data_IF_280221557465
#
_entry.id   IF_280221557465
#
_cell.length_a   1.000
_cell.length_b   1.000
_cell.length_c   1.000
_cell.angle_alpha   90.00
_cell.angle_beta   90.00
_cell.angle_gamma   90.00
#
_symmetry.space_group_name_H-M   'P 1'
#
loop_
_entity.id
_entity.type
_entity.pdbx_description
1 polymer ?
#
# COMPACT_ATOMS: atom_id res chain seq x y z
N UNK A 1 15.49 21.17 3.62
CA UNK A 1 14.19 21.41 4.51
C UNK A 1 13.63 20.67 5.55
N UNK A 2 12.80 21.08 6.46
CA UNK A 2 12.28 20.20 7.77
C UNK A 2 11.24 19.95 7.51
N UNK A 3 10.70 18.49 7.09
CA UNK A 3 9.30 17.65 6.69
C UNK A 3 8.93 16.80 7.45
N UNK A 4 7.61 17.28 7.90
CA UNK A 4 6.62 16.28 8.69
C UNK A 4 6.28 15.22 7.82
N UNK A 5 5.95 14.04 7.91
CA UNK A 5 5.38 13.31 7.69
C UNK A 5 4.03 12.18 8.35
N UNK A 6 3.21 12.65 8.16
CA UNK A 6 1.71 12.00 8.90
C UNK A 6 1.00 10.99 8.15
N UNK A 7 1.15 9.57 8.79
CA UNK A 7 0.37 8.78 8.48
C UNK A 7 -0.11 8.10 9.87
N UNK A 8 -0.96 7.05 9.44
CA UNK A 8 -2.07 6.31 10.74
C UNK A 8 -1.40 5.16 10.59
N UNK A 9 -1.24 4.40 11.55
CA UNK A 9 -1.47 3.41 11.93
C UNK A 9 -2.45 2.15 11.89
N UNK A 10 -3.75 2.75 10.46
CA UNK A 10 -4.31 1.69 10.09
C UNK A 10 -4.35 0.57 9.10
N UNK A 11 -3.13 -0.02 9.09
CA UNK A 11 -3.13 -0.90 7.92
C UNK A 11 -1.27 -0.80 7.95
N UNK A 12 -0.36 -1.20 7.37
CA UNK A 12 0.94 -1.10 6.77
C UNK A 12 1.03 -0.60 5.63
N UNK A 13 0.03 -0.26 4.98
CA UNK A 13 0.49 0.67 3.25
C UNK A 13 0.71 1.92 3.96
N UNK A 14 -0.03 2.53 4.25
CA UNK A 14 0.48 4.15 4.46
C UNK A 14 1.55 4.55 5.13
N UNK A 15 2.05 3.53 5.81
CA UNK A 15 3.44 3.60 6.87
C UNK A 15 4.67 3.59 5.95
N UNK A 16 4.66 2.25 5.27
CA UNK A 16 5.07 2.01 4.05
C UNK A 16 5.34 2.81 2.85
N UNK A 17 4.42 3.90 3.01
CA UNK A 17 4.63 4.92 1.81
C UNK A 17 5.40 5.99 2.78
N UNK A 18 5.02 6.36 3.79
CA UNK A 18 5.20 7.28 4.45
C UNK A 18 7.36 6.81 4.83
N UNK A 19 7.53 5.93 5.07
CA UNK A 19 8.56 5.25 5.17
C UNK A 19 9.71 5.67 3.58
N UNK A 20 8.90 5.17 2.52
CA UNK A 20 9.23 5.72 1.69
C UNK A 20 10.01 7.23 1.31
N UNK A 21 8.77 8.00 1.23
CA UNK A 21 9.10 9.16 1.52
C UNK A 21 10.33 9.90 2.69
N UNK A 22 10.04 9.46 3.77
CA UNK A 22 11.34 9.64 4.96
C UNK A 22 12.08 9.16 4.31
N UNK A 23 12.57 7.96 3.29
CA UNK A 23 13.96 7.22 3.12
C UNK A 23 14.61 8.10 2.28
N UNK A 24 13.55 8.11 1.17
CA UNK A 24 14.26 9.63 -0.27
C UNK A 24 14.50 11.06 0.34
N UNK A 25 13.76 11.56 1.54
CA UNK A 25 14.50 12.77 2.01
C UNK A 25 15.35 12.74 2.59
N UNK A 26 15.74 12.05 3.26
CA UNK A 26 17.35 11.60 4.38
C UNK A 26 18.52 11.70 3.69
N UNK A 27 18.06 10.35 2.34
CA UNK A 27 19.56 10.07 1.28
C UNK A 27 19.60 11.48 0.71
N UNK A 28 18.52 12.68 0.73
CA UNK A 28 19.04 14.11 -0.17
C UNK A 28 19.53 14.77 0.77
N UNK A 29 19.87 14.20 2.08
CA UNK A 29 19.99 15.41 3.07
C UNK A 29 19.16 16.33 3.60
N UNK A 30 17.98 15.91 3.42
CA UNK A 30 16.94 16.98 4.11
C UNK A 30 16.83 16.10 5.83
N UNK A 31 16.30 16.66 6.51
CA UNK A 31 15.82 16.47 7.65
C UNK A 31 14.12 16.00 7.61
N UNK A 32 13.92 15.12 8.30
CA UNK A 32 12.69 14.46 8.09
C UNK A 32 12.00 13.85 9.35
N UNK A 33 10.78 14.02 10.08
CA UNK A 33 10.15 13.67 11.15
C UNK A 33 8.99 12.94 10.52
N UNK A 34 8.61 11.40 11.11
CA UNK A 34 7.75 10.71 10.70
C UNK A 34 6.66 10.29 11.89
N UNK A 35 5.53 11.26 12.06
CA UNK A 35 4.56 10.45 13.35
C UNK A 35 2.91 10.02 12.89
N UNK A 36 2.54 9.30 13.58
CA UNK A 36 1.34 9.29 13.77
C UNK A 36 0.44 10.60 14.54
N UNK A 37 -0.17 11.63 14.20
CA UNK A 37 -0.70 12.65 14.59
C UNK A 37 -1.55 12.36 16.07
N UNK A 38 -2.32 11.10 16.44
CA UNK A 38 -2.90 10.34 17.47
C UNK A 38 -2.02 10.41 18.71
N UNK A 39 -0.37 10.22 18.02
CA UNK A 39 0.33 10.12 19.12
C UNK A 39 0.35 11.37 20.25
N UNK A 40 0.36 12.27 19.67
CA UNK A 40 0.30 13.62 20.45
C UNK A 40 -0.95 14.08 21.18
N UNK A 41 -1.76 12.83 21.56
CA UNK A 41 -2.67 12.84 22.68
C UNK A 41 -2.12 11.77 23.39
N UNK A 42 -2.43 10.71 22.96
CA UNK A 42 -1.16 9.14 23.69
C UNK A 42 -0.73 8.50 22.75
N UNK A 43 -0.26 7.43 23.15
CA UNK A 43 -0.07 6.35 22.05
C UNK A 43 -1.12 5.06 22.28
N UNK A 44 -2.08 5.19 23.57
CA UNK A 44 -3.21 5.02 23.60
C UNK A 44 -3.94 4.87 22.53
N UNK A 45 -4.45 5.72 22.06
CA UNK A 45 -5.71 6.76 21.38
C UNK A 45 -4.92 6.18 19.79
N UNK A 46 -3.95 6.32 19.54
CA UNK A 46 -3.11 6.02 17.81
C UNK A 46 -3.46 4.94 18.15
N UNK A 47 -2.87 3.56 18.77
CA UNK A 47 -3.18 2.10 19.26
C UNK A 47 -4.22 1.73 18.71
N UNK A 48 -5.35 2.58 20.03
CA UNK A 48 -7.33 2.41 20.08
C UNK A 48 -7.56 2.83 18.72
N UNK A 49 -7.16 3.66 17.93
CA UNK A 49 -7.81 4.27 16.29
C UNK A 49 -7.04 2.67 15.69
N UNK A 50 -6.04 2.28 14.84
CA UNK A 50 -5.63 1.78 14.22
C UNK A 50 -6.05 0.40 14.60
N UNK A 51 -6.05 -0.25 15.90
CA UNK A 51 -6.87 -1.21 16.02
C UNK A 51 -8.08 -1.69 15.66
N UNK A 52 -8.94 -0.61 15.92
CA UNK A 52 -10.07 -0.50 15.69
C UNK A 52 -10.53 -0.63 13.97
N UNK A 53 -9.61 0.26 13.39
CA UNK A 53 -10.05 0.20 11.76
C UNK A 53 -9.56 -1.63 11.39
N UNK A 54 -8.09 -1.81 11.66
CA UNK A 54 -7.94 -3.54 11.34
C UNK A 54 -9.11 -4.58 11.72
N UNK A 55 -9.37 -4.51 13.23
CA UNK A 55 -10.49 -5.38 13.55
C UNK A 55 -11.66 -5.37 12.68
N UNK A 56 -12.02 -3.79 11.59
CA UNK A 56 -12.94 -4.06 10.87
C UNK A 56 -13.09 -4.98 10.13
N UNK A 57 -11.58 -4.38 9.18
CA UNK A 57 -11.31 -4.97 8.43
C UNK A 57 -11.18 -6.75 8.46
N UNK A 58 -10.54 -7.22 9.01
CA UNK A 58 -10.36 -8.40 9.40
C UNK A 58 -11.59 -9.51 9.57
N UNK A 59 -12.34 -8.85 10.87
CA UNK A 59 -13.29 -9.55 10.96
C UNK A 59 -14.75 -9.76 10.07
N UNK A 60 -14.90 -8.04 9.53
CA UNK A 60 -16.23 -7.58 8.60
C UNK A 60 -15.94 -7.55 7.45
N UNK A 61 -14.88 -7.87 6.73
CA UNK A 61 -14.87 -7.08 5.71
C UNK A 61 -16.58 -6.62 4.56
N UNK A 62 -17.45 -7.34 4.59
CA UNK A 62 -18.38 -7.27 3.71
C UNK A 62 -19.28 -5.61 4.81
N UNK A 63 -19.15 -5.36 5.99
CA UNK A 63 -19.33 -4.39 6.98
C UNK A 63 -18.40 -3.31 6.30
N UNK A 64 -16.94 -3.72 6.11
CA UNK A 64 -15.76 -2.73 6.00
C UNK A 64 -16.56 -2.45 4.48
N UNK A 65 -16.53 -3.09 3.65
CA UNK A 65 -17.40 -2.20 2.29
C UNK A 65 -18.92 -1.40 2.31
N UNK A 66 -19.32 -2.04 2.90
CA UNK A 66 -20.83 -1.17 3.59
C UNK A 66 -20.41 0.46 3.95
N UNK A 67 -19.15 0.02 4.90
CA UNK A 67 -19.13 1.53 5.44
C UNK A 67 -18.68 2.33 4.30
N UNK A 68 -17.72 1.64 3.54
CA UNK A 68 -17.17 2.49 2.40
C UNK A 68 -18.09 3.31 1.23
N UNK A 69 -19.35 2.22 1.29
CA UNK A 69 -20.11 2.69 -0.03
C UNK A 69 -20.61 3.95 0.82
N UNK A 70 -21.48 3.48 2.01
CA UNK A 70 -22.19 4.89 2.81
C UNK A 70 -21.29 5.98 3.00
N UNK A 71 -19.79 5.76 2.80
CA UNK A 71 -19.33 7.21 2.61
C UNK A 71 -19.22 7.72 1.17
N UNK A 72 -18.86 7.12 0.47
CA UNK A 72 -19.43 7.44 -1.40
C UNK A 72 -20.60 8.25 -1.49
N UNK A 73 -22.11 7.68 -0.70
CA UNK A 73 -23.26 8.04 -0.94
C UNK A 73 -23.32 9.14 0.37
N UNK A 74 -22.79 9.53 1.23
CA UNK A 74 -22.71 10.62 2.23
C UNK A 74 -22.43 12.08 1.90
N UNK A 75 -20.86 11.75 0.83
CA UNK A 75 -20.33 12.79 0.25
C UNK A 75 -21.07 13.54 -0.39
N UNK A 76 -22.49 12.88 -0.72
CA UNK A 76 -22.78 13.23 -2.09
C UNK A 76 -24.07 14.25 -1.05
N UNK A 77 -23.98 14.84 0.39
CA UNK A 77 -24.65 15.86 0.93
C UNK A 77 -23.89 16.49 1.32
N UNK A 78 -25.21 17.96 1.39
CA UNK A 78 -24.35 18.89 1.67
C UNK A 78 -23.37 19.29 3.20
N UNK A 79 -22.49 20.05 3.41
CA UNK A 79 -21.61 19.70 4.58
C UNK A 79 -20.08 18.69 4.18
N UNK A 80 -19.63 18.60 5.59
CA UNK A 80 -18.38 17.94 5.72
C UNK A 80 -18.55 16.73 6.63
N UNK A 81 -17.95 15.69 6.41
CA UNK A 81 -17.94 14.05 6.94
C UNK A 81 -18.37 14.16 8.59
N UNK A 82 -18.64 13.43 8.94
CA UNK A 82 -18.45 13.11 10.25
C UNK A 82 -16.87 12.83 10.74
N UNK A 83 -16.15 12.57 10.00
CA UNK A 83 -14.64 11.77 9.98
C UNK A 83 -13.79 13.25 9.63
N UNK A 84 -14.28 14.01 9.09
CA UNK A 84 -13.88 15.45 9.11
C UNK A 84 -13.78 15.82 10.75
N UNK A 85 -14.94 16.22 10.88
CA UNK A 85 -15.18 17.11 12.67
C UNK A 85 -14.67 15.81 13.69
N UNK A 86 -14.41 14.48 13.45
CA UNK A 86 -13.73 14.00 14.27
C UNK A 86 -12.13 14.34 14.30
N UNK A 87 -11.76 14.21 13.25
CA UNK A 87 -10.39 14.28 12.99
C UNK A 87 -9.89 15.91 13.43
N UNK A 88 -10.72 16.80 13.31
CA UNK A 88 -10.90 18.05 13.98
C UNK A 88 -10.44 18.27 15.16
N UNK A 89 -10.86 17.56 15.73
CA UNK A 89 -10.51 17.20 17.43
C UNK A 89 -9.29 17.64 17.75
N UNK A 90 -8.30 16.68 16.72
CA UNK A 90 -6.64 16.53 16.85
C UNK A 90 -6.14 18.22 16.50
N UNK A 91 -6.74 19.02 15.77
CA UNK A 91 -6.28 20.20 15.64
C UNK A 91 -5.59 21.23 16.64
N UNK A 92 -6.18 21.64 17.64
CA UNK A 92 -4.94 21.90 19.03
C UNK A 92 -3.93 21.53 19.24
N UNK A 93 -4.49 20.02 19.32
CA UNK A 93 -2.34 19.44 20.20
C UNK A 93 -1.55 19.65 18.39
N UNK A 94 -2.16 19.52 16.96
CA UNK A 94 -1.31 19.60 16.27
C UNK A 94 -0.41 21.36 15.99
N UNK A 95 -1.61 21.81 16.41
CA UNK A 95 -1.36 23.27 16.73
C UNK A 95 0.13 23.92 17.24
N UNK A 96 0.13 22.79 18.51
CA UNK A 96 0.68 23.33 19.57
C UNK A 96 2.01 22.45 19.06
N UNK A 97 2.19 21.09 18.69
CA UNK A 97 3.28 20.64 18.09
C UNK A 97 4.16 21.33 17.03
N UNK A 98 3.26 22.11 16.22
CA UNK A 98 3.89 23.03 15.17
C UNK A 98 4.59 24.49 15.38
N UNK A 99 3.84 24.76 16.43
CA UNK A 99 4.55 25.98 17.24
C UNK A 99 5.93 25.56 17.44
N UNK A 100 6.12 24.44 18.59
CA UNK A 100 7.50 23.66 18.94
C UNK A 100 8.69 23.39 18.09
N UNK A 101 8.41 23.17 17.11
CA UNK A 101 8.61 22.41 15.90
C UNK A 101 8.74 23.05 14.16
N UNK A 102 10.04 23.68 14.18
CA UNK A 102 10.34 24.27 13.02
C UNK A 102 9.87 23.11 11.95
N UNK A 103 9.27 23.68 10.52
CA UNK A 103 8.09 22.58 10.02
C UNK A 103 7.42 23.43 8.37
N UNK A 104 8.94 23.14 7.65
CA UNK A 104 8.89 23.98 6.10
C UNK A 104 7.35 23.08 5.01
N UNK A 105 7.60 21.91 5.49
CA UNK A 105 6.62 21.44 4.48
C UNK A 105 5.20 19.81 5.02
N UNK A 106 4.86 19.83 5.16
CA UNK A 106 3.82 18.45 5.69
C UNK A 106 3.58 17.71 4.51
N UNK A 107 3.53 16.10 4.85
CA UNK A 107 3.08 14.82 4.07
C UNK A 107 2.41 14.09 4.81
N UNK A 108 0.90 14.05 4.07
CA UNK A 108 0.12 13.24 4.20
C UNK A 108 -0.34 11.41 3.68
N UNK A 109 0.36 10.91 4.47
CA UNK A 109 -0.09 9.64 3.86
C UNK A 109 -1.50 8.44 3.91
N UNK A 110 -2.11 9.20 4.93
CA UNK A 110 -3.18 8.75 4.99
C UNK A 110 -4.39 10.24 5.37
N UNK A 111 -5.83 9.78 5.08
CA UNK A 111 -6.64 10.77 4.94
C UNK A 111 -7.09 11.99 6.51
N UNK A 112 -6.54 11.09 7.39
CA UNK A 112 -7.07 11.44 8.66
C UNK A 112 -6.21 12.69 9.29
N UNK A 113 -4.79 12.82 8.66
CA UNK A 113 -4.17 14.10 9.12
C UNK A 113 -4.28 15.06 8.40
N UNK A 114 -4.72 14.74 6.75
CA UNK A 114 -5.16 15.84 5.63
C UNK A 114 -6.11 16.45 6.35
N UNK A 115 -7.28 15.59 6.82
CA UNK A 115 -8.30 16.23 7.66
C UNK A 115 -8.54 17.22 8.74
N UNK A 116 -7.47 17.01 9.67
CA UNK A 116 -6.78 17.74 11.17
C UNK A 116 -6.40 19.07 10.15
N UNK A 117 -5.34 18.91 9.43
CA UNK A 117 -4.69 20.10 8.88
C UNK A 117 -5.84 21.14 8.01
N UNK A 118 -6.92 20.57 7.58
CA UNK A 118 -7.57 20.94 6.32
C UNK A 118 -8.72 21.85 7.92
N UNK A 119 -8.44 21.06 9.03
CA UNK A 119 -9.36 21.73 9.76
C UNK A 119 -8.85 22.90 10.01
N UNK A 120 -7.44 22.79 10.54
CA UNK A 120 -6.72 24.23 11.44
C UNK A 120 -6.77 25.28 10.23
N UNK A 121 -6.75 24.92 9.01
CA UNK A 121 -6.80 26.10 7.84
C UNK A 121 -7.98 26.91 7.61
N UNK A 122 -8.73 26.25 7.68
CA UNK A 122 -10.34 26.66 7.85
C UNK A 122 -10.69 27.13 8.80
N UNK A 123 -10.10 26.96 9.93
CA UNK A 123 -10.23 27.96 11.29
C UNK A 123 -8.91 28.97 11.70
N UNK A 124 -8.47 29.72 10.66
CA UNK A 124 -7.38 30.16 10.62
C UNK A 124 -6.50 30.07 11.55
N UNK A 125 -5.88 28.78 11.86
CA UNK A 125 -4.63 28.24 12.64
C UNK A 125 -3.82 28.42 11.49
N UNK A 126 -2.54 28.24 11.89
CA UNK A 126 -1.25 28.87 11.02
C UNK A 126 -0.99 27.48 10.45
N UNK A 127 -0.73 27.21 9.59
CA UNK A 127 -0.57 25.38 8.64
C UNK A 127 1.10 25.81 7.70
N UNK A 128 1.67 24.90 7.46
CA UNK A 128 2.91 24.76 6.76
C UNK A 128 2.18 24.17 5.65
N UNK A 129 2.55 24.09 4.28
CA UNK A 129 2.05 23.83 3.07
C UNK A 129 1.86 22.24 3.41
N UNK A 130 0.97 21.10 2.78
CA UNK A 130 0.67 20.18 3.56
C UNK A 130 0.36 19.47 1.32
N UNK A 131 0.93 18.37 1.48
CA UNK A 131 0.67 17.45 0.63
C UNK A 131 -0.08 16.30 1.19
N UNK A 132 -1.27 15.62 -0.31
CA UNK A 132 -1.79 14.34 0.28
C UNK A 132 -1.30 13.83 -0.49
N UNK A 133 -0.57 12.17 -0.03
CA UNK A 133 -0.23 10.81 -1.58
C UNK A 133 -1.10 10.02 -1.27
N UNK A 134 -1.66 9.96 -2.36
CA UNK A 134 -3.55 8.78 -2.20
C UNK A 134 -2.38 7.57 -1.96
N UNK A 135 -2.67 6.52 -1.93
CA UNK A 135 -2.30 5.35 -1.50
C UNK A 135 -2.95 4.07 -1.72
N UNK A 136 -4.35 4.40 -2.88
CA UNK A 136 -4.99 3.37 -3.57
C UNK A 136 -4.93 3.90 -4.82
N UNK A 137 -5.51 3.02 -5.95
CA UNK A 137 -5.47 3.35 -7.07
C UNK A 137 -6.91 3.16 -7.19
N UNK A 138 -7.38 4.56 -6.93
CA UNK A 138 -8.96 5.61 -6.94
C UNK A 138 -8.86 6.54 -5.46
N UNK A 139 -9.38 8.03 -6.14
CA UNK A 139 -10.06 8.80 -5.13
C UNK A 139 -10.84 7.62 -3.73
N UNK A 140 -10.36 8.21 -2.85
CA UNK A 140 -11.07 7.15 -1.40
C UNK A 140 -12.07 8.41 -0.95
N UNK A 141 -13.04 8.10 -0.39
CA UNK A 141 -14.54 8.78 0.20
C UNK A 141 -13.77 10.27 0.70
N UNK A 142 -14.41 11.34 0.89
CA UNK A 142 -14.03 12.32 1.74
C UNK A 142 -11.89 12.94 1.11
N UNK A 143 -11.46 12.48 0.05
CA UNK A 143 -10.54 12.88 -0.16
C UNK A 143 -10.53 14.51 -1.00
N UNK A 144 -12.07 14.73 -0.99
CA UNK A 144 -12.24 16.00 -1.78
C UNK A 144 -12.58 17.20 -0.40
N UNK A 145 -12.74 16.63 1.15
CA UNK A 145 -13.35 17.26 1.69
C UNK A 145 -11.89 17.93 2.15
N UNK A 146 -10.64 17.71 1.92
CA UNK A 146 -9.43 18.31 2.12
C UNK A 146 -9.07 19.29 1.74
N UNK A 147 -7.79 20.24 2.14
CA UNK A 147 -8.31 21.22 1.32
C UNK A 147 -5.76 20.99 1.32
N UNK A 148 -5.85 20.42 0.40
CA UNK A 148 -3.91 20.30 0.61
C UNK A 148 -3.79 21.20 -0.55
N UNK A 149 -2.74 21.37 -0.47
CA UNK A 149 -1.69 22.23 -1.24
C UNK A 149 -1.61 21.47 -3.10
N UNK A 150 -1.24 20.66 -2.71
CA UNK A 150 -1.19 19.60 -3.79
C UNK A 150 -1.70 18.21 -3.15
N UNK A 151 -2.23 17.08 -4.47
CA UNK A 151 -2.64 15.51 -4.24
C UNK A 151 -1.40 15.10 -5.08
N UNK A 152 -0.94 13.91 -4.45
CA UNK A 152 -0.13 13.22 -5.04
C UNK A 152 -0.79 11.93 -5.36
N UNK A 153 -1.26 11.67 -6.78
CA UNK A 153 -1.93 10.58 -7.32
C UNK A 153 -1.47 9.22 -7.70
N UNK A 154 -1.69 8.10 -8.03
CA UNK A 154 -0.87 6.71 -8.61
C UNK A 154 -0.91 6.63 -9.69
N UNK A 155 -1.56 7.10 -10.60
CA UNK A 155 -1.12 7.48 -11.74
C UNK A 155 -2.09 8.24 -12.43
N UNK A 156 -1.39 9.12 -13.73
CA UNK A 156 -2.25 10.23 -14.66
C UNK A 156 -3.61 9.34 -15.20
N UNK A 157 -3.95 8.32 -15.51
CA UNK A 157 -4.89 7.38 -15.82
C UNK A 157 -5.86 7.67 -15.08
N UNK A 158 -5.47 7.81 -13.89
CA UNK A 158 -6.88 8.45 -12.84
C UNK A 158 -7.31 9.50 -12.11
N UNK A 159 -6.80 10.73 -13.25
CA UNK A 159 -7.02 11.76 -12.76
C UNK A 159 -8.25 12.47 -13.01
N UNK A 160 -9.23 11.83 -13.68
CA UNK A 160 -10.53 12.33 -13.89
C UNK A 160 -11.23 11.29 -12.80
N UNK A 161 -10.81 10.74 -12.57
CA UNK A 161 -11.41 9.86 -10.87
C UNK A 161 -11.51 10.82 -9.43
N UNK A 162 -10.43 11.44 -9.43
CA UNK A 162 -10.38 12.74 -8.27
C UNK A 162 -10.62 14.14 -9.21
N UNK A 163 -10.50 14.31 -10.35
CA UNK A 163 -11.54 15.43 -10.54
C UNK A 163 -12.68 15.27 -10.83
N UNK A 164 -13.93 14.18 -11.02
CA UNK A 164 -14.87 13.92 -11.34
C UNK A 164 -15.13 13.49 -9.89
N UNK A 165 -14.69 13.60 -8.45
CA UNK A 165 -14.59 13.77 -6.84
C UNK A 165 -14.47 14.87 -6.55
N UNK A 166 -14.32 15.79 -7.53
CA UNK A 166 -14.28 17.50 -6.92
C UNK A 166 -13.03 17.99 -6.43
N UNK A 167 -11.76 16.85 -6.41
CA UNK A 167 -10.20 17.45 -6.34
C UNK A 167 -9.68 18.75 -7.69
N UNK A 168 -9.40 19.43 -6.95
CA UNK A 168 -8.91 20.29 -7.97
C UNK A 168 -7.74 19.81 -9.17
N UNK A 169 -8.17 20.19 -10.33
CA UNK A 169 -7.08 19.47 -11.18
C UNK A 169 -5.55 20.29 -11.07
N UNK A 170 -5.98 21.14 -10.71
CA UNK A 170 -4.37 22.27 -10.65
C UNK A 170 -3.49 21.52 -9.83
N UNK A 171 -4.45 21.15 -8.85
CA UNK A 171 -3.67 20.29 -7.86
C UNK A 171 -3.10 19.10 -7.62
N UNK A 172 -3.34 17.98 -8.77
CA UNK A 172 -2.98 17.18 -8.88
C UNK A 172 -1.07 17.45 -9.39
N UNK A 173 -0.95 15.95 -8.98
CA UNK A 173 0.39 15.57 -9.19
C UNK A 173 0.64 13.83 -9.28
N UNK A 174 0.61 13.12 -10.78
CA UNK A 174 0.10 12.34 -10.46
C UNK A 174 1.41 11.57 -10.60
N UNK A 175 2.57 11.55 -9.51
CA UNK A 175 3.62 10.97 -9.62
C UNK A 175 4.25 10.09 -9.15
N UNK A 176 2.46 8.81 -8.85
CA UNK A 176 3.08 7.31 -8.36
C UNK A 176 2.74 7.34 -6.85
N UNK A 177 2.56 6.26 -6.45
CA UNK A 177 2.78 5.59 -5.10
C UNK A 177 3.84 5.54 -5.02
N UNK A 178 4.62 6.20 -3.75
CA UNK A 178 6.55 6.12 -3.23
C UNK A 178 6.40 4.80 -2.59
N UNK A 179 7.45 4.17 -3.26
CA UNK A 179 7.57 2.75 -2.62
C UNK A 179 9.25 3.16 -2.18
N UNK A 180 9.88 1.98 -1.48
CA UNK A 180 10.75 2.14 -1.44
C UNK A 180 12.40 1.87 -2.39
N UNK A 181 13.17 2.74 -2.22
CA UNK A 181 14.01 2.89 -3.35
C UNK A 181 14.57 1.47 -3.71
N UNK A 182 14.67 0.14 -3.02
CA UNK A 182 15.19 -0.99 -3.32
C UNK A 182 14.67 -1.84 -3.89
N UNK A 183 13.01 -1.60 -3.96
CA UNK A 183 12.19 -2.37 -4.55
C UNK A 183 12.39 -2.37 -6.13
N UNK A 184 12.72 -0.73 -6.63
CA UNK A 184 13.52 -0.42 -8.14
C UNK A 184 15.08 -0.44 -8.41
N UNK A 185 15.89 -0.87 -6.98
CA UNK A 185 17.18 -1.39 -7.35
C UNK A 185 17.65 -2.41 -8.39
N UNK A 186 17.84 -2.02 -9.39
CA UNK A 186 18.17 -2.90 -10.61
C UNK A 186 19.43 -3.57 -10.16
N UNK A 187 20.40 -3.55 -9.85
CA UNK A 187 21.35 -4.03 -8.50
C UNK A 187 21.02 -5.12 -7.96
N UNK A 188 20.28 -5.29 -7.75
CA UNK A 188 19.44 -6.56 -6.85
C UNK A 188 19.16 -7.33 -7.77
N UNK A 189 19.94 -8.33 -8.52
CA UNK A 189 19.05 -9.12 -9.46
C UNK A 189 18.36 -10.37 -8.47
N UNK A 190 18.08 -11.14 -9.31
CA UNK A 190 17.22 -12.34 -8.65
C UNK A 190 18.34 -13.36 -8.11
N UNK A 191 19.23 -13.54 -8.54
CA UNK A 191 20.30 -14.12 -7.88
C UNK A 191 20.60 -13.52 -6.72
N UNK A 192 21.40 -12.60 -6.68
CA UNK A 192 21.47 -12.03 -5.85
C UNK A 192 20.27 -11.36 -4.06
N UNK A 193 19.17 -11.73 -4.80
CA UNK A 193 18.37 -11.88 -3.52
C UNK A 193 18.24 -12.92 -3.44
N UNK A 194 18.20 -14.20 -4.16
CA UNK A 194 18.33 -15.38 -3.36
C UNK A 194 19.31 -15.47 -2.45
N UNK A 195 20.58 -15.43 -3.56
CA UNK A 195 21.65 -15.83 -2.01
C UNK A 195 21.70 -14.91 -0.64
N UNK A 196 20.98 -13.41 -0.82
CA UNK A 196 20.87 -13.28 0.19
C UNK A 196 20.17 -13.68 1.71
N UNK A 197 19.04 -14.33 0.88
CA UNK A 197 17.84 -15.01 1.73
C UNK A 197 18.32 -16.59 1.98
N UNK A 198 19.47 -16.79 1.49
CA UNK A 198 19.47 -18.17 1.75
C UNK A 198 18.75 -19.06 0.52
N UNK A 199 18.19 -18.85 -0.52
CA UNK A 199 16.97 -19.58 -0.90
C UNK A 199 17.70 -20.56 -1.66
N UNK A 200 17.70 -21.98 -2.26
CA UNK A 200 17.96 -22.52 -3.30
C UNK A 200 18.50 -22.21 -4.26
N UNK A 201 19.10 -21.87 -5.16
CA UNK A 201 19.64 -21.55 -6.53
C UNK A 201 18.72 -22.29 -8.09
N UNK A 202 18.32 -22.17 -8.81
CA UNK A 202 18.24 -23.20 -9.70
C UNK A 202 16.51 -23.61 -9.32
N UNK A 203 15.41 -22.99 -8.57
CA UNK A 203 14.34 -23.42 -8.14
C UNK A 203 13.22 -21.97 -8.56
N UNK A 204 12.33 -22.60 -9.20
CA UNK A 204 11.31 -21.36 -9.16
C UNK A 204 10.74 -21.15 -7.75
N UNK A 205 10.55 -19.54 -7.45
CA UNK A 205 9.47 -19.43 -6.04
C UNK A 205 8.41 -18.46 -6.48
N UNK A 206 7.26 -18.98 -5.52
CA UNK A 206 5.94 -18.73 -5.92
C UNK A 206 5.96 -17.91 -4.31
N UNK A 207 5.34 -16.26 -4.29
CA UNK A 207 5.38 -15.91 -2.95
C UNK A 207 4.34 -15.10 -2.74
N UNK A 208 3.37 -16.08 -2.04
CA UNK A 208 2.25 -15.75 -1.24
C UNK A 208 2.11 -14.90 0.15
N UNK A 209 1.16 -13.75 -0.10
CA UNK A 209 1.03 -12.97 0.89
C UNK A 209 -0.51 -12.35 1.05
N UNK A 210 -0.94 -12.50 2.50
CA UNK A 210 -1.92 -11.85 3.09
C UNK A 210 -1.77 -10.03 3.28
N UNK A 211 -0.43 -9.66 2.63
CA UNK A 211 -0.49 -8.31 3.51
C UNK A 211 -0.05 -8.33 4.90
N UNK A 212 0.48 -6.51 5.50
CA UNK A 212 0.77 -7.10 6.75
C UNK A 212 0.11 -7.44 8.06
N UNK A 213 -1.40 -7.31 7.78
CA UNK A 213 -2.01 -8.63 8.56
C UNK A 213 -2.71 -9.35 8.37
N UNK A 214 -2.50 -10.21 7.66
CA UNK A 214 -2.22 -11.66 7.02
C UNK A 214 -3.65 -11.68 6.46
N UNK A 215 -4.11 -10.72 5.67
CA UNK A 215 -5.87 -11.22 5.47
C UNK A 215 -5.87 -11.88 4.27
N UNK A 216 -7.43 -11.98 4.04
CA UNK A 216 -7.49 -12.95 3.05
C UNK A 216 -7.63 -14.31 3.00
N UNK A 217 -8.20 -15.01 1.60
CA UNK A 217 -8.47 -16.46 1.51
C UNK A 217 -6.93 -17.61 1.51
N UNK A 218 -6.00 -17.15 2.20
CA UNK A 218 -4.70 -17.76 2.17
C UNK A 218 -4.51 -19.55 2.01
N UNK A 219 -5.37 -19.42 3.44
CA UNK A 219 -4.90 -21.29 3.42
C UNK A 219 -5.74 -21.92 1.78
N UNK A 220 -6.72 -20.98 1.44
CA UNK A 220 -7.73 -21.65 -0.04
C UNK A 220 -6.59 -21.43 -1.02
N UNK A 221 -5.45 -20.60 -0.88
CA UNK A 221 -5.00 -20.19 -2.42
C UNK A 221 -3.61 -21.00 -2.16
N UNK A 222 -3.33 -21.69 -1.02
CA UNK A 222 -2.01 -22.81 -0.57
C UNK A 222 -2.83 -24.34 -1.28
N UNK A 223 -4.18 -24.32 -0.69
CA UNK A 223 -4.77 -25.82 -1.50
C UNK A 223 -4.33 -25.62 -3.27
N UNK A 224 -5.52 -24.49 -3.19
CA UNK A 224 -5.10 -24.07 -4.53
C UNK A 224 -4.05 -24.41 -5.62
N UNK A 225 -3.07 -24.19 -4.88
CA UNK A 225 -1.61 -24.42 -5.50
C UNK A 225 -1.24 -25.74 -5.41
N UNK A 226 -1.64 -26.48 -4.54
CA UNK A 226 -0.61 -28.02 -3.93
C UNK A 226 -1.18 -28.77 -5.63
N UNK A 227 -2.12 -28.74 -6.46
CA UNK A 227 -1.37 -29.94 -7.96
C UNK A 227 -0.33 -29.28 -8.41
N UNK A 228 -0.17 -27.51 -8.80
CA UNK A 228 1.01 -26.80 -9.11
C UNK A 228 2.07 -27.16 -8.43
N UNK A 229 2.19 -27.66 -7.44
CA UNK A 229 3.49 -27.94 -6.45
C UNK A 229 3.66 -29.27 -6.59
N UNK A 230 2.79 -29.99 -6.90
CA UNK A 230 2.95 -31.62 -7.00
C UNK A 230 3.76 -31.58 -8.44
N UNK A 231 3.25 -31.17 -9.88
CA UNK A 231 3.77 -31.09 -11.17
C UNK A 231 5.12 -30.54 -11.16
N UNK A 232 5.60 -29.32 -10.19
CA UNK A 232 6.62 -29.02 -10.14
C UNK A 232 7.68 -28.97 -9.53
N UNK A 233 8.17 -30.06 -9.40
CA UNK A 233 8.98 -30.40 -7.50
C UNK A 233 10.16 -29.12 -7.71
N UNK A 234 10.29 -28.62 -8.88
CA UNK A 234 11.57 -27.84 -8.89
C UNK A 234 11.05 -26.34 -7.93
N UNK A 235 9.70 -26.23 -7.98
CA UNK A 235 9.00 -24.67 -7.15
C UNK A 235 8.61 -24.82 -5.43
N UNK A 236 9.23 -23.87 -5.25
CA UNK A 236 8.52 -23.56 -3.46
C UNK A 236 7.60 -22.33 -3.55
N UNK A 237 7.19 -22.45 -2.47
CA UNK A 237 6.07 -21.60 -1.68
C UNK A 237 6.50 -20.75 -0.71
N UNK A 238 6.66 -19.49 -0.43
CA UNK A 238 6.83 -18.84 0.43
C UNK A 238 5.39 -18.02 0.74
N UNK A 239 5.14 -17.97 2.09
CA UNK A 239 3.72 -17.66 2.52
C UNK A 239 4.33 -16.72 3.63
N UNK A 240 3.44 -14.87 3.17
CA UNK A 240 3.74 -14.63 4.30
C UNK A 240 2.48 -14.10 4.89
N UNK A 241 2.53 -14.48 6.41
CA UNK A 241 1.38 -14.30 7.22
C UNK A 241 1.44 -13.08 7.67
N UNK A 242 2.18 -12.08 7.58
CA UNK A 242 2.43 -11.06 8.34
C UNK A 242 2.12 -11.30 9.87
N UNK A 243 1.14 -10.02 10.60
CA UNK A 243 1.04 -10.33 11.92
C UNK A 243 0.20 -11.29 12.55
N UNK A 244 -0.90 -11.99 11.85
CA UNK A 244 -1.73 -13.50 12.19
C UNK A 244 -0.84 -13.94 12.27
N UNK A 245 -0.45 -14.00 13.63
CA UNK A 245 0.29 -15.56 14.53
C UNK A 245 -0.98 -17.04 13.86
N UNK A 246 -2.70 -16.69 13.67
CA UNK A 246 -3.09 -17.59 13.89
C UNK A 246 -3.12 -18.74 12.28
N UNK A 247 -3.29 -17.61 11.30
CA UNK A 247 -2.88 -18.12 10.07
C UNK A 247 -1.31 -18.82 9.99
N UNK A 248 -0.73 -17.98 10.38
CA UNK A 248 0.93 -18.78 10.48
C UNK A 248 0.94 -20.19 11.12
N UNK A 249 0.33 -20.26 12.22
CA UNK A 249 0.41 -21.51 13.16
C UNK A 249 -0.89 -22.65 12.15
N UNK A 250 -1.44 -22.21 11.61
CA UNK A 250 -2.77 -22.98 10.33
C UNK A 250 -1.85 -22.80 9.11
N UNK A 251 -1.25 -22.67 8.45
CA UNK A 251 -0.49 -22.89 7.76
C UNK A 251 0.59 -23.86 7.78
N UNK A 252 1.32 -23.88 9.02
CA UNK A 252 2.45 -24.66 9.51
C UNK A 252 1.53 -25.99 10.02
N UNK A 253 0.86 -26.13 11.09
CA UNK A 253 0.10 -27.31 11.17
C UNK A 253 -0.62 -28.55 9.50
N UNK A 254 -1.01 -27.44 8.90
CA UNK A 254 -1.76 -28.34 7.52
C UNK A 254 -0.64 -28.79 6.24
N UNK A 255 0.29 -27.93 6.28
CA UNK A 255 1.39 -27.85 5.43
C UNK A 255 3.07 -28.46 5.80
N UNK A 256 3.13 -28.74 7.51
CA UNK A 256 3.72 -28.58 7.85
C UNK A 256 4.93 -29.89 7.06
N UNK A 257 4.19 -30.59 6.42
CA UNK A 257 4.82 -32.19 5.23
C UNK A 257 5.50 -31.79 4.20
N UNK A 258 5.18 -30.65 3.84
CA UNK A 258 5.20 -30.09 2.34
C UNK A 258 6.81 -29.50 2.31
N UNK A 259 7.51 -29.71 1.81
CA UNK A 259 9.27 -29.63 2.23
C UNK A 259 8.97 -28.55 0.65
N UNK A 260 8.11 -28.04 0.00
CA UNK A 260 8.20 -27.13 -0.56
C UNK A 260 7.30 -25.74 -0.18
N UNK A 261 6.61 -25.46 0.96
CA UNK A 261 5.75 -24.60 1.22
C UNK A 261 6.76 -24.04 3.20
N UNK A 262 6.23 -22.80 2.63
CA UNK A 262 7.44 -22.15 4.20
C UNK A 262 6.63 -21.20 4.24
N UNK A 263 6.27 -21.78 5.42
CA UNK A 263 5.33 -20.10 6.16
C UNK A 263 6.40 -19.16 6.68
N UNK A 264 6.31 -17.88 6.72
CA UNK A 264 6.63 -17.01 7.62
C UNK A 264 5.69 -15.86 8.60
N UNK A 265 6.26 -15.29 9.24
CA UNK A 265 5.26 -14.47 10.12
C UNK A 265 6.25 -12.48 9.01
N UNK A 266 6.10 -11.90 9.70
CA UNK A 266 6.02 -10.51 9.08
C UNK A 266 7.64 -10.61 8.39
N UNK A 267 8.24 -9.78 7.45
CA UNK A 267 9.65 -9.51 7.01
C UNK A 267 10.06 -7.77 7.11
N UNK A 268 10.90 -7.54 6.80
CA UNK A 268 11.73 -6.27 6.76
C UNK A 268 12.33 -6.44 5.32
N UNK A 269 12.77 -7.43 4.72
CA UNK A 269 12.88 -7.98 3.64
C UNK A 269 12.31 -8.41 2.26
N UNK A 270 11.67 -7.64 2.09
CA UNK A 270 10.34 -7.57 1.58
C UNK A 270 10.78 -7.51 -0.04
N UNK A 271 11.56 -6.26 -0.46
CA UNK A 271 12.23 -6.41 -1.79
C UNK A 271 12.76 -7.16 -2.35
N UNK A 272 13.75 -8.41 -1.27
CA UNK A 272 14.68 -8.97 -1.65
C UNK A 272 13.60 -10.59 -1.69
N UNK A 273 12.31 -10.88 -0.95
CA UNK A 273 11.45 -11.52 -1.50
C UNK A 273 10.82 -11.66 -2.68
N UNK A 274 10.55 -10.61 -3.03
CA UNK A 274 9.96 -9.94 -4.62
C UNK A 274 10.89 -10.09 -5.60
N UNK A 275 12.05 -9.59 -5.44
CA UNK A 275 12.93 -9.71 -6.32
C UNK A 275 13.31 -11.63 -6.40
N UNK A 276 13.19 -12.01 -5.51
CA UNK A 276 13.84 -13.60 -5.30
C UNK A 276 12.57 -14.94 -6.34
N UNK A 277 11.31 -13.74 -6.20
CA UNK A 277 9.81 -14.74 -7.10
C UNK A 277 9.90 -14.30 -8.26
N UNK A 278 9.22 -15.37 -8.50
CA UNK A 278 8.79 -15.31 -10.24
C UNK A 278 7.27 -15.00 -10.02
N UNK A 279 6.83 -15.21 -9.41
CA UNK A 279 5.15 -15.05 -9.28
C UNK A 279 4.76 -14.11 -7.54
N UNK A 280 4.52 -13.15 -7.77
CA UNK A 280 3.82 -13.05 -6.35
C UNK A 280 1.93 -12.38 -6.23
N UNK A 281 1.98 -13.55 -5.75
CA UNK A 281 0.36 -14.13 -5.22
C UNK A 281 -0.21 -12.71 -4.08
N UNK A 282 -1.23 -12.31 -3.88
CA UNK A 282 -1.62 -11.14 -2.87
C UNK A 282 -3.06 -10.30 -3.13
N UNK A 283 -3.58 -10.10 -2.10
CA UNK A 283 -4.43 -8.99 -2.16
C UNK A 283 -4.22 -8.05 -2.60
N UNK A 284 -5.17 -6.95 -3.42
CA UNK A 284 -4.71 -5.73 -4.20
C UNK A 284 -4.67 -4.65 -3.38
N UNK A 285 -4.06 -4.91 -2.40
CA UNK A 285 -3.47 -3.45 -1.59
C UNK A 285 -2.41 -2.89 -2.38
N UNK A 286 -2.45 -0.69 -2.49
CA UNK A 286 -2.17 0.00 -3.38
C UNK A 286 -0.37 -0.28 -3.04
N UNK A 287 -0.05 -0.24 -1.88
CA UNK A 287 1.31 -0.33 -1.82
C UNK A 287 2.11 -1.65 -1.93
N UNK A 288 1.86 -3.00 -1.75
CA UNK A 288 1.88 -4.13 -2.27
C UNK A 288 1.94 -4.64 -3.34
N UNK A 289 0.99 -4.49 -4.29
CA UNK A 289 0.71 -4.25 -5.65
C UNK A 289 1.64 -3.17 -6.09
N UNK A 290 2.06 -2.20 -5.95
CA UNK A 290 3.00 -0.93 -6.28
C UNK A 290 4.22 -1.77 -6.23
N UNK A 291 4.98 -2.30 -4.77
CA UNK A 291 5.99 -2.86 -4.39
C UNK A 291 6.37 -3.70 -5.27
N UNK A 292 5.23 -4.79 -6.34
CA UNK A 292 5.41 -5.70 -6.88
C UNK A 292 6.11 -5.14 -8.42
N UNK A 293 5.36 -4.72 -8.89
CA UNK A 293 5.19 -3.92 -10.11
C UNK A 293 6.77 -2.80 -10.40
N UNK A 294 6.98 -2.43 -8.97
CA UNK A 294 8.58 -1.68 -8.77
C UNK A 294 9.62 -2.80 -8.92
N UNK A 295 9.32 -4.09 -8.47
CA UNK A 295 10.27 -4.94 -8.29
C UNK A 295 10.23 -5.49 -9.65
N UNK A 296 9.18 -5.48 -10.68
CA UNK A 296 9.29 -6.12 -11.89
C UNK A 296 8.80 -7.79 -11.73
N UNK A 297 8.08 -7.89 -10.66
CA UNK A 297 7.64 -9.32 -10.55
C UNK A 297 6.20 -9.47 -10.88
N UNK A 298 5.51 -10.51 -11.89
CA UNK A 298 4.85 -10.61 -12.27
C UNK A 298 3.42 -11.54 -11.11
N UNK A 299 2.43 -10.80 -11.22
CA UNK A 299 1.17 -10.22 -9.81
C UNK A 299 -0.03 -11.00 -10.07
N UNK A 300 0.00 -11.43 -9.22
CA UNK A 300 -2.32 -12.24 -9.11
C UNK A 300 -2.58 -11.76 -8.15
N UNK A 301 -3.69 -10.98 -8.02
CA UNK A 301 -4.66 -10.45 -7.13
C UNK A 301 -5.47 -11.48 -6.71
N UNK A 302 -5.75 -11.98 -5.67
CA UNK A 302 -6.82 -12.92 -4.82
C UNK A 302 -7.70 -12.18 -3.91
N UNK A 303 -8.69 -12.24 -3.40
CA UNK A 303 -9.13 -11.91 -2.10
C UNK A 303 -8.96 -10.20 -1.87
N UNK A 304 -9.82 -9.36 -2.69
CA UNK A 304 -9.80 -8.10 -2.57
C UNK A 304 -10.42 -8.31 -1.21
N UNK A 305 -10.48 -7.06 -0.57
CA UNK A 305 -11.40 -6.44 0.72
C UNK A 305 -12.46 -5.47 -0.17
N UNK A 306 -13.73 -5.46 -0.11
CA UNK A 306 -14.24 -4.68 -0.96
C UNK A 306 -14.17 -3.06 -0.38
N UNK A 307 -14.23 -2.23 -1.49
CA UNK A 307 -13.83 -0.71 -1.99
C UNK A 307 -12.77 -0.47 -2.32
N UNK A 308 -11.62 -0.05 -1.91
CA UNK A 308 -10.33 0.23 -2.23
C UNK A 308 -9.91 -0.49 -3.24
N UNK A 309 -9.66 -1.94 -2.46
CA UNK A 309 -9.16 -2.80 -3.19
C UNK A 309 -9.56 -2.97 -4.51
N UNK A 310 -11.07 -3.41 -4.27
CA UNK A 310 -11.92 -4.16 -5.49
C UNK A 310 -11.03 -3.19 -6.94
N UNK A 311 -11.27 -1.92 -6.47
CA UNK A 311 -10.53 -0.43 -7.89
C UNK A 311 -8.98 -0.74 -7.25
N UNK A 312 -8.30 -1.07 -6.78
CA UNK A 312 -6.95 -1.16 -7.30
C UNK A 312 -6.81 -2.57 -8.11
N UNK A 313 -7.71 -3.54 -7.98
CA UNK A 313 -7.39 -4.56 -8.88
C UNK A 313 -8.01 -4.44 -9.94
N UNK A 314 -9.06 -3.69 -10.05
CA UNK A 314 -9.72 -3.44 -11.55
C UNK A 314 -8.30 -2.52 -12.01
N UNK A 315 -7.71 -1.85 -11.63
CA UNK A 315 -6.95 -0.98 -12.22
C UNK A 315 -6.23 -1.68 -12.61
N UNK A 316 -5.25 -2.28 -12.21
CA UNK A 316 -4.48 -3.39 -12.02
C UNK A 316 -4.64 -4.40 -13.33
N UNK A 317 -5.58 -5.11 -13.49
CA UNK A 317 -5.97 -6.01 -14.45
C UNK A 317 -6.03 -5.30 -15.86
N UNK A 318 -7.27 -4.60 -15.83
CA UNK A 318 -7.05 -3.06 -16.82
C UNK A 318 -6.35 -2.88 -17.53
N UNK A 319 -4.86 -2.68 -17.00
CA UNK A 319 -3.88 -1.84 -17.73
C UNK A 319 -2.82 -3.44 -17.56
N UNK A 320 -3.19 -4.17 -17.63
CA UNK A 320 -2.85 -5.53 -17.81
C UNK A 320 -1.26 -5.80 -17.20
N UNK A 321 -1.01 -5.28 -15.75
CA UNK A 321 0.34 -5.46 -14.59
C UNK A 321 -0.10 -6.29 -13.62
N UNK A 322 -1.47 -6.62 -13.62
CA UNK A 322 -1.96 -8.30 -12.97
C UNK A 322 -2.41 -9.20 -13.12
N UNK A 323 -2.79 -9.99 -12.64
CA UNK A 323 -3.74 -11.05 -13.06
C UNK A 323 -4.84 -10.85 -12.00
N UNK A 324 -6.25 -10.25 -12.43
CA UNK A 324 -7.27 -10.37 -11.28
C UNK A 324 -7.47 -12.25 -11.18
N UNK A 325 -8.26 -12.75 -10.06
CA UNK A 325 -8.45 -13.90 -9.87
C UNK A 325 -10.19 -13.33 -9.03
N UNK A 326 -11.38 -13.71 -9.49
CA UNK A 326 -12.68 -13.87 -8.90
C UNK A 326 -12.36 -14.93 -7.94
N UNK A 327 -12.43 -15.87 -8.53
CA UNK A 327 -12.45 -17.05 -7.54
C UNK A 327 -10.92 -17.86 -7.24
N UNK A 328 -10.52 -17.70 -5.87
CA UNK A 328 -9.43 -18.11 -5.90
C UNK A 328 -8.86 -19.91 -6.08
N UNK A 329 -10.12 -20.40 -5.90
CA UNK A 329 -10.06 -21.99 -5.71
C UNK A 329 -10.30 -22.70 -7.14
N UNK A 330 -10.39 -21.84 -8.09
CA UNK A 330 -11.04 -22.49 -9.79
C UNK A 330 -9.94 -21.90 -10.86
N UNK A 331 -9.67 -20.36 -10.12
CA UNK A 331 -8.87 -19.74 -11.29
C UNK A 331 -7.71 -19.26 -10.86
N UNK A 332 -7.00 -19.44 -9.71
CA UNK A 332 -5.56 -19.22 -8.65
C UNK A 332 -4.60 -19.93 -9.76
N UNK A 333 -4.72 -21.36 -10.11
CA UNK A 333 -3.84 -22.60 -10.81
C UNK A 333 -4.00 -21.73 -11.77
N UNK A 334 -4.53 -21.77 -13.11
CA UNK A 334 -4.64 -21.86 -14.21
C UNK A 334 -3.75 -19.88 -14.54
N UNK A 335 -4.33 -19.03 -13.55
CA UNK A 335 -3.25 -17.78 -13.28
C UNK A 335 -2.00 -17.54 -13.21
N UNK A 336 -1.43 -19.08 -12.20
CA UNK A 336 0.23 -18.81 -11.54
C UNK A 336 0.93 -20.09 -13.06
N UNK A 337 0.20 -20.60 -13.66
CA UNK A 337 0.65 -21.33 -14.77
C UNK A 337 0.98 -20.18 -15.98
N UNK A 338 -0.24 -19.23 -16.10
CA UNK A 338 -0.03 -19.02 -17.14
C UNK A 338 1.03 -17.64 -16.97
N UNK A 339 1.64 -17.22 -15.54
CA UNK A 339 2.48 -16.13 -15.80
C UNK A 339 3.75 -17.16 -15.32
N UNK A 340 4.10 -18.58 -15.60
CA UNK A 340 5.36 -19.29 -15.41
C UNK A 340 5.76 -19.46 -16.42
N UNK A 341 4.80 -18.98 -17.40
CA UNK A 341 5.42 -18.69 -19.24
C UNK A 341 6.48 -17.40 -19.03
N UNK A 342 7.71 -17.67 -19.61
CA UNK A 342 8.15 -16.34 -19.87
C UNK A 342 7.50 -15.25 -20.52
N UNK A 343 7.27 -15.56 -21.99
CA UNK A 343 6.82 -14.53 -22.50
C UNK A 343 5.43 -13.91 -21.65
N UNK A 344 4.70 -14.32 -20.99
CA UNK A 344 3.26 -13.89 -20.48
C UNK A 344 3.96 -13.10 -18.91
N UNK A 345 5.27 -13.78 -18.82
CA UNK A 345 5.55 -13.07 -17.54
C UNK A 345 6.03 -11.37 -18.06
N UNK A 346 6.98 -11.43 -19.39
CA UNK A 346 7.93 -10.90 -19.32
C UNK A 346 7.03 -9.50 -20.03
N UNK A 347 6.03 -9.78 -20.91
CA UNK A 347 5.02 -9.10 -21.02
C UNK A 347 4.25 -8.17 -20.24
N UNK A 348 3.48 -8.71 -18.79
CA UNK A 348 3.55 -8.23 -18.11
C UNK A 348 4.97 -7.22 -17.16
N UNK A 349 6.19 -7.64 -16.69
CA UNK A 349 6.77 -6.85 -16.15
C UNK A 349 6.94 -5.71 -17.66
N UNK A 350 7.19 -6.06 -18.46
CA UNK A 350 7.13 -4.49 -19.57
C UNK A 350 5.81 -3.40 -19.24
N UNK A 351 4.68 -4.11 -19.26
CA UNK A 351 3.65 -3.57 -18.55
C UNK A 351 3.53 -2.51 -17.41
N UNK A 352 3.90 -3.04 -16.46
CA UNK A 352 4.73 -2.60 -15.08
C UNK A 352 5.48 -1.51 -15.30
N UNK A 353 6.39 -1.69 -15.75
CA UNK A 353 7.15 -0.42 -16.29
C UNK A 353 7.14 0.92 -16.98
N UNK A 354 5.61 0.65 -17.31
CA UNK A 354 5.38 1.62 -18.35
C UNK A 354 4.56 2.17 -17.56
N UNK A 355 3.63 1.82 -16.89
CA UNK A 355 2.67 2.18 -15.99
C UNK A 355 2.71 2.82 -14.51
N UNK A 356 3.91 2.08 -13.58
CA UNK A 356 4.35 2.03 -12.51
C UNK A 356 5.44 3.29 -12.89
N UNK A 357 5.60 4.24 -11.96
CA UNK A 357 6.79 5.73 -11.55
C UNK A 357 7.71 4.59 -10.23
N UNK A 358 8.90 3.94 -10.75
CA UNK A 358 9.32 3.20 -9.70
C UNK A 358 10.84 4.28 -9.42
N UNK A 359 10.09 5.68 -9.09
CA UNK A 359 10.98 6.73 -9.07
C UNK A 359 10.51 7.81 -8.27
N UNK A 360 8.92 7.34 -8.36
CA UNK A 360 7.92 8.21 -7.01
C UNK A 360 8.29 8.94 -5.69
N UNK A 361 9.00 7.95 -5.39
CA UNK A 361 9.57 8.94 -3.85
C UNK A 361 10.52 9.94 -4.54
N UNK A 362 11.40 9.69 -5.05
CA UNK A 362 12.60 10.69 -5.73
C UNK A 362 11.68 11.70 -6.09
N UNK A 363 10.76 11.59 -7.01
CA UNK A 363 9.98 12.85 -7.95
C UNK A 363 9.01 13.45 -6.69
N UNK A 364 8.78 12.41 -5.19
CA UNK A 364 7.56 13.56 -4.47
C UNK A 364 8.80 14.05 -3.80
N UNK A 365 10.49 13.77 -3.30
CA UNK A 365 11.22 14.61 -2.22
C UNK A 365 11.51 15.89 -3.46
N UNK A 366 11.48 15.56 -5.06
CA UNK A 366 11.76 17.10 -5.40
C UNK A 366 10.38 18.12 -5.79
N UNK A 367 9.26 17.76 -6.01
CA UNK A 367 8.08 18.50 -5.15
C UNK A 367 8.08 18.83 -4.12
N UNK A 368 7.96 18.08 -2.79
CA UNK A 368 8.29 19.12 -1.61
C UNK A 368 9.49 19.88 -1.76
N UNK A 369 10.24 19.69 -2.58
CA UNK A 369 11.34 20.75 -2.48
C UNK A 369 10.74 22.33 -3.13
N UNK A 370 10.26 21.83 -3.78
CA UNK A 370 9.32 23.45 -4.58
C UNK A 370 7.86 24.03 -3.71
N UNK A 371 7.45 23.27 -2.43
CA UNK A 371 6.34 23.62 -2.34
C UNK A 371 6.53 24.57 -0.72
N UNK A 372 8.38 23.82 0.03
CA UNK A 372 8.78 24.28 1.04
C UNK A 372 8.81 25.61 1.09
N UNK A 373 9.03 26.08 -1.04
CA UNK A 373 9.31 27.29 -0.72
C UNK A 373 8.98 28.52 -0.60
#
# INVERSE_FOLDING_TARGET
>A
MEALILSCSTGGGHNTAAQAVFEALTERGHHAVRMDPYTLVSEELANKVGQTYIKLVQKSPKLFGAVYDLGNAYRKLPGRSPVYHINGKMAPYMQKYLAEHLTDVIVCTHLYPAEILTHMRLNGMETPPFVFIATDYTCVPFTEESDCDLYVTPSPLLSSDFTGRGVPAEKLRPLGIPVRLDFSDDTITKDRAREALNLPKGRRTLLLSGGSMGAGSIINAVRALLPYLEQNADCDLNILCGSNEALFDSVEAEFAKNGQITPMRSTNKMALYLKASDVFISKPGGLSSTESAAAGVPLVHISPIPGCESRNAEFFAKEGIAVKVENTETELLSAVERLSEPENAEEMRKRQRAVINQNAAIDICELLGTVAQ
#
